data_IF_303634053077
#
_entry.id   IF_303634053077
#
_cell.length_a   1.000
_cell.length_b   1.000
_cell.length_c   1.000
_cell.angle_alpha   90.00
_cell.angle_beta   90.00
_cell.angle_gamma   90.00
#
_symmetry.space_group_name_H-M   'P 1'
#
loop_
_entity.id
_entity.type
_entity.pdbx_description
1 polymer ?
#
# COMPACT_ATOMS: atom_id res chain seq x y z
N UNK A 1 18.28 20.43 62.65
CA UNK A 1 17.95 22.01 63.37
C UNK A 1 16.15 21.88 64.06
N UNK A 2 15.83 21.99 64.59
CA UNK A 2 14.47 21.66 65.68
C UNK A 2 13.35 22.35 64.91
N UNK A 3 12.08 21.84 64.34
CA UNK A 3 11.60 22.96 64.23
C UNK A 3 10.73 23.31 65.51
N UNK A 4 10.36 24.45 66.10
CA UNK A 4 9.71 24.81 67.26
C UNK A 4 8.10 24.49 66.34
N UNK A 5 6.78 24.24 67.34
CA UNK A 5 6.02 24.38 66.96
C UNK A 5 5.30 25.75 67.54
N UNK A 6 4.69 26.40 66.42
CA UNK A 6 4.56 27.76 66.04
C UNK A 6 2.76 27.68 67.27
N UNK A 7 2.74 28.32 68.17
CA UNK A 7 1.74 28.27 69.09
C UNK A 7 -0.15 28.67 68.24
N UNK A 8 0.70 29.56 67.07
CA UNK A 8 -0.84 30.10 66.25
C UNK A 8 -1.13 29.53 64.75
N UNK A 9 -1.71 29.79 64.02
CA UNK A 9 -2.21 28.52 63.03
C UNK A 9 -1.45 29.83 61.62
N UNK A 10 -1.07 28.92 61.70
CA UNK A 10 -0.16 29.62 60.64
C UNK A 10 -0.59 29.39 58.77
N UNK A 11 -0.87 29.85 58.19
CA UNK A 11 -1.46 29.68 56.50
C UNK A 11 0.21 29.02 56.15
N UNK A 12 0.61 28.04 55.76
CA UNK A 12 1.45 27.77 54.95
C UNK A 12 1.41 27.67 53.66
N UNK A 13 1.80 28.87 53.03
CA UNK A 13 1.14 28.74 51.47
C UNK A 13 2.87 28.37 50.60
N UNK A 14 2.49 27.13 50.19
CA UNK A 14 3.17 26.67 48.92
C UNK A 14 2.97 26.72 47.65
N UNK A 15 4.33 27.89 47.24
CA UNK A 15 4.11 27.64 45.96
C UNK A 15 4.63 26.70 45.27
N UNK A 16 3.69 25.76 44.35
CA UNK A 16 4.16 24.77 43.27
C UNK A 16 4.60 25.57 41.83
N UNK A 17 5.65 25.87 41.76
CA UNK A 17 6.08 26.21 40.60
C UNK A 17 5.57 25.20 39.52
N UNK A 18 4.88 25.37 38.53
CA UNK A 18 4.33 24.00 37.66
C UNK A 18 4.95 24.39 35.99
N UNK A 19 5.79 25.88 36.02
CA UNK A 19 5.96 26.59 35.08
C UNK A 19 7.06 25.87 34.03
N UNK A 20 8.21 25.03 35.06
CA UNK A 20 9.09 24.05 35.02
C UNK A 20 8.99 22.88 33.63
N UNK A 21 7.29 22.41 33.86
CA UNK A 21 7.35 20.72 33.22
C UNK A 21 5.97 20.80 32.20
N UNK A 22 6.16 21.95 31.32
CA UNK A 22 5.59 21.65 29.99
C UNK A 22 6.42 20.79 29.64
N UNK A 23 6.54 19.38 29.12
CA UNK A 23 7.33 18.70 27.89
C UNK A 23 6.65 19.31 26.89
N UNK A 24 7.85 20.11 26.14
CA UNK A 24 7.92 20.63 24.86
C UNK A 24 7.85 19.63 23.48
N UNK A 25 6.48 18.74 23.99
CA UNK A 25 6.35 17.89 22.56
C UNK A 25 5.79 18.83 21.81
N UNK A 26 6.39 19.63 20.93
CA UNK A 26 6.32 19.76 20.01
C UNK A 26 6.37 19.03 18.79
N UNK A 27 5.13 18.47 18.95
CA UNK A 27 4.75 17.18 17.65
C UNK A 27 4.75 18.03 16.59
N UNK A 28 5.67 18.70 16.16
CA UNK A 28 5.96 18.60 14.63
C UNK A 28 5.82 17.52 13.85
N UNK A 29 4.23 17.55 13.03
CA UNK A 29 3.66 17.10 12.31
C UNK A 29 3.63 17.87 10.69
N UNK A 30 4.41 16.82 9.88
CA UNK A 30 4.28 17.69 8.33
C UNK A 30 3.55 16.88 7.41
N UNK A 31 3.19 17.46 6.55
CA UNK A 31 2.55 17.01 5.66
C UNK A 31 2.71 17.16 4.12
N UNK A 32 3.15 16.43 3.18
CA UNK A 32 3.77 16.21 1.70
C UNK A 32 2.99 15.67 1.05
N UNK A 33 2.68 15.81 0.12
CA UNK A 33 1.74 14.92 -1.06
C UNK A 33 3.44 15.15 -2.26
N UNK A 34 3.38 13.52 -3.10
CA UNK A 34 4.39 13.35 -3.78
C UNK A 34 4.77 12.67 -4.99
N UNK A 35 5.38 12.21 -5.94
CA UNK A 35 5.46 10.83 -6.64
C UNK A 35 6.15 9.87 -6.03
N UNK A 36 5.33 9.37 -5.84
CA UNK A 36 6.03 7.52 -5.07
C UNK A 36 5.85 6.60 -6.33
N UNK A 37 7.18 5.34 -5.52
CA UNK A 37 6.74 4.19 -6.59
C UNK A 37 6.02 3.48 -6.32
N UNK A 38 5.13 3.48 -5.07
CA UNK A 38 4.09 2.30 -4.66
C UNK A 38 3.53 3.21 -3.54
N UNK A 39 2.65 2.22 -3.25
CA UNK A 39 1.61 2.88 -2.28
C UNK A 39 0.32 3.84 -2.43
N UNK A 40 -0.56 3.57 -1.58
CA UNK A 40 -1.70 4.28 -1.95
C UNK A 40 -1.49 5.14 -2.30
N UNK A 41 -2.87 5.18 -3.62
CA UNK A 41 -2.79 7.02 -4.07
C UNK A 41 -4.02 7.93 -3.02
N UNK A 42 -3.88 9.40 -3.12
CA UNK A 42 -5.15 9.89 -2.39
C UNK A 42 -5.14 9.79 -1.38
N UNK A 43 -4.55 8.87 -0.20
CA UNK A 43 -4.89 8.95 1.18
C UNK A 43 -3.75 9.29 1.82
N UNK A 44 -4.03 9.70 2.79
CA UNK A 44 -3.09 10.39 4.19
C UNK A 44 -2.39 8.68 4.50
N UNK A 45 -1.18 8.81 4.57
CA UNK A 45 -0.21 7.53 5.90
C UNK A 45 0.58 8.52 6.50
N UNK A 46 0.70 8.35 7.44
CA UNK A 46 1.53 8.68 8.60
C UNK A 46 2.68 7.49 8.65
N UNK A 47 3.59 8.63 8.42
CA UNK A 47 4.89 7.54 8.54
C UNK A 47 6.21 8.62 9.35
N UNK A 48 7.10 7.78 10.39
CA UNK A 48 7.27 7.95 11.34
C UNK A 48 9.55 8.14 10.88
N UNK A 49 9.46 7.20 10.24
CA UNK A 49 10.74 7.22 9.52
C UNK A 49 11.09 6.84 8.36
N UNK A 50 12.45 6.74 7.65
CA UNK A 50 12.96 7.09 6.58
C UNK A 50 12.62 5.48 5.72
N UNK A 51 12.77 4.38 6.78
CA UNK A 51 12.46 2.92 6.57
C UNK A 51 10.79 2.69 6.62
N UNK A 52 9.74 3.53 7.03
CA UNK A 52 8.83 3.46 7.07
C UNK A 52 7.74 4.39 5.50
N UNK A 53 8.71 5.11 5.08
CA UNK A 53 8.77 5.29 3.89
C UNK A 53 9.15 4.94 2.94
N UNK A 54 10.12 4.49 2.80
CA UNK A 54 10.58 3.27 1.95
C UNK A 54 9.56 2.03 1.77
N UNK A 55 9.13 1.53 3.14
CA UNK A 55 8.19 0.16 3.19
C UNK A 55 6.97 0.56 2.90
N UNK A 56 6.62 1.54 2.64
CA UNK A 56 5.01 2.49 2.56
C UNK A 56 5.02 2.97 0.85
N UNK A 57 5.78 3.17 0.49
CA UNK A 57 5.93 4.27 -0.99
C UNK A 57 6.86 3.60 -1.95
N UNK A 58 7.68 2.79 -1.41
CA UNK A 58 8.82 2.46 -2.41
C UNK A 58 9.76 3.05 -2.44
N UNK A 59 11.69 2.41 -3.04
CA UNK A 59 12.30 3.39 -2.98
C UNK A 59 12.09 4.49 -3.97
N UNK A 60 13.34 5.47 -4.11
CA UNK A 60 13.37 6.25 -4.71
C UNK A 60 13.96 5.99 -6.09
N UNK A 61 13.51 6.49 -7.46
CA UNK A 61 13.81 5.80 -8.69
C UNK A 61 15.32 6.49 -9.36
N UNK A 62 16.32 6.20 -9.75
CA UNK A 62 17.50 6.94 -9.96
C UNK A 62 17.06 7.53 -11.53
N UNK A 63 16.27 7.31 -11.36
CA UNK A 63 16.09 7.63 -12.98
C UNK A 63 14.83 8.64 -13.30
N UNK A 64 13.74 9.28 -12.55
CA UNK A 64 12.83 9.95 -12.34
C UNK A 64 13.18 11.41 -11.59
N UNK A 65 13.16 12.42 -12.20
CA UNK A 65 13.82 13.58 -11.38
C UNK A 65 12.49 13.62 -10.14
N UNK A 66 11.79 13.89 -10.80
CA UNK A 66 10.33 14.49 -9.33
C UNK A 66 10.10 13.15 -8.50
N UNK A 67 9.85 12.30 -8.63
CA UNK A 67 10.16 11.48 -7.73
C UNK A 67 11.23 11.47 -6.75
N UNK A 68 12.37 11.15 -6.95
CA UNK A 68 13.62 11.85 -6.43
C UNK A 68 13.17 13.33 -5.02
N UNK A 69 12.89 14.35 -6.13
CA UNK A 69 12.83 15.60 -5.32
C UNK A 69 12.05 15.06 -4.14
N UNK A 70 10.42 15.01 -4.39
CA UNK A 70 9.29 14.65 -3.19
C UNK A 70 9.79 13.70 -2.38
N UNK A 71 10.68 12.49 -2.65
CA UNK A 71 11.75 11.48 -1.58
C UNK A 71 12.50 12.06 -0.96
N UNK A 72 13.17 12.89 -1.70
CA UNK A 72 14.46 13.70 -0.76
C UNK A 72 13.85 14.46 0.27
N UNK A 73 12.69 15.22 -0.11
CA UNK A 73 12.32 16.54 0.78
C UNK A 73 11.43 15.18 1.94
N UNK A 74 10.50 14.06 1.69
CA UNK A 74 9.90 13.62 3.04
C UNK A 74 10.96 13.03 4.09
N UNK A 75 12.34 12.56 3.29
CA UNK A 75 12.90 11.73 4.09
C UNK A 75 14.27 13.03 5.08
N UNK A 76 14.28 14.11 4.02
CA UNK A 76 14.89 15.07 4.74
C UNK A 76 14.25 15.50 6.04
N UNK A 77 12.92 15.92 5.76
CA UNK A 77 12.11 16.38 7.39
C UNK A 77 12.12 15.15 8.18
N UNK A 78 12.05 13.99 7.99
CA UNK A 78 11.87 12.60 8.65
C UNK A 78 13.02 12.55 9.18
N UNK A 79 14.27 13.22 9.36
CA UNK A 79 15.73 13.40 9.79
C UNK A 79 15.21 14.18 11.28
N UNK A 80 14.53 15.20 11.05
CA UNK A 80 14.11 16.03 12.27
C UNK A 80 12.88 15.78 12.59
N UNK A 81 11.61 15.21 12.26
CA UNK A 81 10.62 15.13 12.74
C UNK A 81 10.37 13.55 12.73
N UNK A 82 9.55 13.09 13.53
CA UNK A 82 9.37 11.39 13.62
C UNK A 82 7.75 11.81 13.37
N UNK A 83 7.30 12.83 12.47
CA UNK A 83 5.67 12.32 12.17
C UNK A 83 5.39 13.42 11.15
N UNK A 84 5.17 12.72 9.67
CA UNK A 84 5.20 13.09 8.22
C UNK A 84 3.86 12.58 8.24
N UNK A 85 2.67 12.97 7.41
CA UNK A 85 2.09 12.92 6.88
C UNK A 85 2.36 12.67 5.38
N UNK A 86 2.36 11.60 4.68
CA UNK A 86 2.54 11.39 2.93
C UNK A 86 1.27 10.96 2.12
N UNK A 87 1.30 12.02 1.26
CA UNK A 87 -0.02 11.41 0.26
C UNK A 87 0.59 11.26 -1.29
N UNK A 88 0.32 9.94 -2.24
CA UNK A 88 0.84 10.13 -3.08
C UNK A 88 0.09 10.42 -4.37
N UNK A 89 0.61 11.54 -4.96
CA UNK A 89 -0.18 11.76 -5.97
C UNK A 89 0.01 10.80 -7.27
N UNK A 90 -1.11 10.93 -7.96
CA UNK A 90 -0.90 9.79 -9.38
C UNK A 90 -1.56 10.90 -10.85
N UNK A 91 -1.24 10.31 -11.43
CA UNK A 91 -0.81 10.79 -12.91
C UNK A 91 -2.13 9.95 -13.85
N UNK A 92 -2.71 10.66 -14.29
CA UNK A 92 -4.14 9.94 -15.11
C UNK A 92 -3.49 8.48 -16.34
N UNK A 93 -2.56 8.51 -15.88
CA UNK A 93 -2.24 7.45 -16.89
C UNK A 93 -1.34 6.35 -15.97
N UNK A 94 -1.69 6.42 -15.08
CA UNK A 94 -0.82 5.22 -14.05
C UNK A 94 -2.05 4.38 -14.06
N UNK A 95 -1.33 2.91 -14.16
CA UNK A 95 -2.23 1.68 -13.97
C UNK A 95 -1.46 0.92 -12.74
N UNK A 96 -2.29 0.17 -12.40
CA UNK A 96 -1.70 -1.48 -11.39
C UNK A 96 -1.30 -2.29 -13.19
N UNK A 97 -0.07 -2.89 -12.30
CA UNK A 97 -0.10 -4.23 -12.76
C UNK A 97 -0.69 -5.44 -12.75
N UNK A 98 -1.12 -6.23 -13.96
CA UNK A 98 -2.20 -7.37 -13.51
C UNK A 98 -1.59 -8.30 -14.05
N UNK A 99 -2.18 -9.91 -13.70
CA UNK A 99 -1.13 -11.15 -14.50
C UNK A 99 -1.86 -11.82 -15.76
N UNK A 100 -1.90 -10.42 -15.97
CA UNK A 100 -2.51 -10.52 -18.27
C UNK A 100 -2.37 -10.19 -18.77
N UNK A 101 -1.92 -10.41 -20.24
CA UNK A 101 -1.21 -9.77 -21.31
C UNK A 101 -2.19 -8.56 -22.01
N UNK A 102 -3.03 -8.34 -21.65
CA UNK A 102 -4.01 -7.09 -21.33
C UNK A 102 -4.07 -5.70 -20.29
N UNK A 103 -3.06 -5.07 -20.92
CA UNK A 103 -3.47 -3.39 -19.83
C UNK A 103 -3.19 -3.63 -18.56
N UNK A 104 -3.02 -2.71 -17.62
CA UNK A 104 -3.25 -2.40 -16.42
C UNK A 104 -4.52 -2.23 -16.31
N UNK A 105 -4.93 -2.00 -15.05
CA UNK A 105 -6.54 -1.24 -14.68
C UNK A 105 -5.90 -0.26 -13.57
N UNK A 106 -6.41 0.90 -13.56
CA UNK A 106 -6.41 1.77 -12.13
C UNK A 106 -7.59 0.96 -10.93
N UNK A 107 -7.03 0.78 -9.52
CA UNK A 107 -6.85 1.08 -8.45
C UNK A 107 -6.32 2.02 -7.37
N UNK A 108 -6.73 2.89 -6.96
CA UNK A 108 -5.91 3.89 -6.16
C UNK A 108 -5.51 3.64 -5.22
N UNK A 109 -6.79 2.89 -4.13
CA UNK A 109 -6.42 2.32 -2.44
C UNK A 109 -7.46 1.78 -2.52
N UNK A 110 -7.71 0.86 -1.22
CA UNK A 110 -8.33 0.37 -0.48
C UNK A 110 -10.14 0.33 -0.46
N UNK A 111 -9.98 1.86 -0.63
CA UNK A 111 -11.71 2.39 -0.45
C UNK A 111 -12.39 2.17 -1.77
N UNK A 112 -11.40 2.57 -3.04
CA UNK A 112 -11.38 2.34 -4.81
C UNK A 112 -11.97 0.77 -5.20
N UNK A 113 -11.16 0.10 -4.65
CA UNK A 113 -11.10 -1.20 -4.71
C UNK A 113 -12.55 -2.02 -3.70
N UNK A 114 -12.98 -1.33 -2.77
CA UNK A 114 -14.09 -1.91 -2.02
C UNK A 114 -15.17 -1.07 -2.79
N UNK A 115 -15.25 -0.18 -3.81
CA UNK A 115 -16.30 0.53 -3.99
C UNK A 115 -16.57 0.22 -5.23
N UNK A 116 -15.66 -0.35 -6.30
CA UNK A 116 -15.90 -1.02 -7.61
C UNK A 116 -15.25 -2.17 -8.09
N UNK A 117 -15.12 -3.36 -7.16
CA UNK A 117 -14.76 -4.23 -7.55
C UNK A 117 -15.10 -4.80 -8.72
N UNK A 118 -15.93 -4.86 -8.83
CA UNK A 118 -16.34 -5.06 -10.20
C UNK A 118 -16.13 -4.58 -11.44
N UNK A 119 -16.05 -3.19 -11.34
CA UNK A 119 -15.21 -2.20 -12.46
C UNK A 119 -13.62 -2.87 -12.60
N UNK A 120 -13.55 -3.04 -11.77
CA UNK A 120 -11.76 -3.62 -11.32
C UNK A 120 -11.38 -4.44 -12.62
N UNK A 121 -12.37 -5.51 -12.03
CA UNK A 121 -12.12 -6.68 -12.72
C UNK A 121 -12.62 -7.05 -14.27
N UNK A 122 -14.38 -6.03 -14.86
CA UNK A 122 -14.85 -6.32 -15.57
C UNK A 122 -13.87 -6.09 -16.94
N UNK A 123 -14.32 -6.20 -18.03
CA UNK A 123 -13.66 -6.57 -19.48
C UNK A 123 -13.49 -7.59 -20.10
N UNK A 124 -13.37 -7.73 -21.06
CA UNK A 124 -12.99 -8.84 -22.45
C UNK A 124 -12.35 -9.89 -21.78
N UNK A 125 -11.99 -10.11 -20.57
CA UNK A 125 -10.88 -10.55 -20.32
C UNK A 125 -11.09 -11.13 -18.69
N UNK A 126 -12.29 -11.13 -18.48
CA UNK A 126 -12.38 -11.21 -17.12
C UNK A 126 -11.73 -12.57 -16.29
N UNK A 127 -11.78 -14.06 -17.10
CA UNK A 127 -11.37 -14.79 -16.98
C UNK A 127 -9.73 -14.95 -17.19
N UNK A 128 -8.82 -13.48 -17.38
CA UNK A 128 -7.24 -13.79 -17.18
C UNK A 128 -6.28 -12.85 -16.18
N UNK A 129 -7.70 -11.90 -15.60
CA UNK A 129 -7.39 -10.86 -14.71
C UNK A 129 -7.63 -11.90 -13.37
N UNK A 130 -6.29 -12.85 -12.77
CA UNK A 130 -6.83 -12.82 -11.53
C UNK A 130 -6.13 -12.15 -10.68
N UNK A 131 -5.14 -11.67 -10.20
CA UNK A 131 -4.64 -10.90 -9.90
C UNK A 131 -4.08 -9.29 -10.51
N UNK A 132 -4.41 -8.60 -9.38
CA UNK A 132 -3.70 -6.82 -9.91
C UNK A 132 -3.07 -6.38 -8.71
N UNK A 133 -1.85 -5.66 -8.97
CA UNK A 133 -1.08 -5.30 -8.45
C UNK A 133 -1.85 -4.48 -7.52
N UNK A 134 -1.33 -4.69 -5.59
CA UNK A 134 -1.79 -3.50 -4.83
C UNK A 134 -2.39 -2.00 -4.76
N UNK A 135 -1.17 -1.17 -5.62
CA UNK A 135 -1.06 0.01 -6.11
C UNK A 135 -0.76 0.57 -7.28
N UNK A 136 -1.12 1.20 -8.15
CA UNK A 136 -0.64 1.77 -9.53
C UNK A 136 1.29 2.23 -9.43
N UNK A 137 1.61 1.77 -11.00
CA UNK A 137 2.93 2.19 -11.20
C UNK A 137 3.37 1.45 -11.24
N UNK A 138 4.40 1.62 -11.97
CA UNK A 138 5.80 0.44 -12.56
C UNK A 138 6.34 -0.99 -11.79
N UNK A 139 6.26 -0.40 -10.62
CA UNK A 139 6.50 -1.55 -9.56
C UNK A 139 6.13 -2.60 -9.69
N UNK A 140 4.55 -2.88 -9.57
CA UNK A 140 4.37 -4.05 -9.44
C UNK A 140 4.52 -5.03 -10.82
N UNK A 141 4.99 -4.34 -11.92
CA UNK A 141 5.27 -5.31 -12.59
C UNK A 141 6.99 -6.19 -12.17
N UNK A 142 6.96 -5.80 -11.56
CA UNK A 142 8.28 -6.66 -10.68
C UNK A 142 7.78 -7.86 -9.79
N UNK A 143 6.29 -7.57 -9.69
CA UNK A 143 5.44 -8.91 -8.74
C UNK A 143 5.57 -10.12 -9.83
N UNK A 144 5.16 -11.30 -8.96
CA UNK A 144 5.15 -12.83 -9.39
C UNK A 144 4.10 -13.41 -8.37
N UNK A 145 3.30 -13.86 -8.92
CA UNK A 145 2.35 -14.86 -7.94
C UNK A 145 2.15 -16.05 -8.09
N UNK A 146 2.47 -17.36 -7.59
CA UNK A 146 2.51 -18.42 -7.91
C UNK A 146 1.97 -19.59 -6.78
N UNK A 147 0.75 -19.98 -7.63
CA UNK A 147 0.07 -20.93 -6.38
C UNK A 147 -0.15 -22.47 -6.85
N UNK A 148 0.29 -23.18 -5.71
CA UNK A 148 0.13 -24.19 -5.39
C UNK A 148 -0.99 -25.12 -5.15
N UNK A 149 -1.89 -25.41 -6.49
CA UNK A 149 -2.89 -26.37 -5.74
C UNK A 149 -2.18 -27.97 -5.37
N UNK A 150 -4.04 -28.43 -4.89
CA UNK A 150 -4.02 -29.37 -4.59
C UNK A 150 -3.34 -30.83 -5.64
N UNK A 151 -2.23 -31.96 -6.02
CA UNK A 151 -2.24 -32.45 -6.60
C UNK A 151 -2.11 -33.70 -6.71
N UNK A 152 -3.02 -34.90 -6.50
CA UNK A 152 -2.92 -36.49 -6.50
C UNK A 152 -3.74 -37.19 -7.55
N UNK A 153 -3.59 -37.93 -8.21
CA UNK A 153 -3.89 -38.86 -8.85
C UNK A 153 -5.38 -39.53 -7.66
N UNK A 154 -6.65 -39.34 -7.54
CA UNK A 154 -7.61 -40.18 -7.10
C UNK A 154 -7.61 -41.30 -8.26
N UNK A 155 -7.58 -42.88 -7.57
CA UNK A 155 -8.13 -43.83 -8.05
C UNK A 155 -9.78 -43.81 -8.15
N UNK A 156 -10.37 -44.55 -8.90
CA UNK A 156 -11.60 -44.95 -8.73
C UNK A 156 -11.70 -45.99 -7.70
N UNK A 157 -11.48 -45.99 -6.28
CA UNK A 157 -11.76 -46.27 -5.24
C UNK A 157 -11.17 -46.10 -3.83
N UNK A 158 -10.52 -44.69 -3.54
CA UNK A 158 -10.40 -44.35 -2.85
C UNK A 158 -9.04 -43.36 -1.91
N UNK A 159 -8.08 -44.45 -2.98
CA UNK A 159 -6.27 -43.66 -2.35
C UNK A 159 -5.77 -42.56 -3.96
N UNK A 160 -5.24 -41.64 -3.12
CA UNK A 160 -4.81 -40.75 -3.84
C UNK A 160 -3.10 -41.93 -4.19
N UNK A 161 -3.05 -42.54 -5.67
CA UNK A 161 -1.53 -43.08 -5.78
C UNK A 161 -0.35 -42.26 -5.91
N UNK A 162 -0.78 -40.45 -6.37
CA UNK A 162 0.79 -40.15 -6.53
C UNK A 162 0.43 -38.83 -5.33
N UNK A 163 0.52 -38.65 -4.67
CA UNK A 163 0.51 -37.42 -3.42
C UNK A 163 1.49 -36.39 -3.81
N UNK A 164 1.17 -35.50 -3.49
CA UNK A 164 2.40 -34.28 -3.56
C UNK A 164 3.22 -33.65 -4.38
N UNK A 165 2.84 -34.15 -5.82
CA UNK A 165 3.82 -33.98 -6.91
C UNK A 165 3.77 -32.95 -7.66
N UNK A 166 2.63 -32.18 -7.66
CA UNK A 166 3.09 -30.66 -7.90
C UNK A 166 3.92 -29.62 -6.53
N UNK A 167 3.41 -29.94 -5.16
CA UNK A 167 3.89 -29.35 -4.38
C UNK A 167 6.12 -29.84 -4.42
N UNK A 168 5.68 -31.12 -4.35
CA UNK A 168 7.39 -31.51 -4.65
C UNK A 168 8.32 -30.66 -5.62
N UNK A 169 7.23 -30.71 -6.66
CA UNK A 169 8.00 -29.98 -7.84
C UNK A 169 8.21 -28.24 -7.94
N UNK A 170 7.36 -27.87 -7.15
CA UNK A 170 7.29 -26.48 -6.43
C UNK A 170 8.44 -25.67 -6.34
N UNK A 171 8.49 -24.56 -6.91
CA UNK A 171 9.72 -23.63 -6.47
C UNK A 171 10.17 -23.08 -5.11
N UNK A 172 8.88 -22.72 -4.84
CA UNK A 172 8.57 -22.09 -3.47
C UNK A 172 8.28 -23.67 -2.31
N UNK A 173 7.99 -24.41 -2.20
CA UNK A 173 7.83 -25.40 -1.21
C UNK A 173 8.45 -25.30 -0.10
N UNK A 174 9.73 -24.98 0.13
CA UNK A 174 10.08 -24.29 0.75
C UNK A 174 9.98 -23.58 1.82
N UNK A 175 9.00 -22.80 1.52
CA UNK A 175 8.95 -21.69 2.32
C UNK A 175 7.25 -22.33 2.85
N UNK A 176 6.52 -23.61 2.73
CA UNK A 176 5.60 -24.25 3.40
C UNK A 176 6.10 -25.49 4.13
N UNK A 177 5.35 -25.80 5.43
CA UNK A 177 5.09 -26.65 6.08
C UNK A 177 4.66 -28.30 5.25
N UNK A 178 4.40 -27.87 4.27
CA UNK A 178 3.56 -29.38 3.67
C UNK A 178 2.41 -28.77 2.13
N UNK A 179 1.89 -29.57 1.53
CA UNK A 179 1.40 -30.27 0.68
C UNK A 179 -0.13 -29.52 0.78
N UNK A 180 -0.90 -28.59 0.25
CA UNK A 180 -2.45 -28.73 0.24
C UNK A 180 -3.73 -29.74 0.22
N UNK A 181 -4.17 -29.73 1.17
CA UNK A 181 -5.07 -31.17 1.31
C UNK A 181 -6.82 -30.08 1.52
N UNK A 182 -7.20 -30.77 1.83
CA UNK A 182 -8.38 -30.49 2.32
C UNK A 182 -8.80 -29.95 3.60
N UNK A 183 -9.35 -28.84 3.87
CA UNK A 183 -9.18 -27.72 5.21
C UNK A 183 -9.99 -28.72 6.07
N UNK A 184 -10.22 -28.23 7.32
CA UNK A 184 -10.69 -28.92 8.28
C UNK A 184 -11.96 -28.40 8.45
N UNK A 185 -12.32 -27.40 7.67
CA UNK A 185 -13.58 -26.66 7.70
C UNK A 185 -14.81 -27.74 6.81
N UNK A 186 -14.15 -27.91 5.74
CA UNK A 186 -14.65 -28.84 4.75
C UNK A 186 -15.03 -30.13 5.15
N UNK A 187 -13.86 -30.54 5.69
CA UNK A 187 -13.96 -32.00 6.40
C UNK A 187 -15.03 -32.04 7.66
N UNK A 188 -15.52 -31.10 8.36
CA UNK A 188 -16.41 -30.98 9.19
C UNK A 188 -17.97 -30.88 8.70
N UNK A 189 -17.76 -30.88 7.20
CA UNK A 189 -19.24 -30.96 6.68
C UNK A 189 -20.04 -31.92 5.95
N UNK A 190 -18.96 -33.10 5.66
CA UNK A 190 -19.32 -34.51 5.27
C UNK A 190 -18.40 -35.02 5.33
N UNK A 191 -18.78 -36.47 5.62
CA UNK A 191 -18.06 -37.32 6.08
C UNK A 191 -17.22 -38.13 3.99
N UNK A 192 -17.71 -37.57 3.02
CA UNK A 192 -16.44 -37.83 2.07
C UNK A 192 -15.90 -36.42 1.82
N UNK A 193 -15.64 -35.20 2.52
CA UNK A 193 -15.30 -34.07 2.60
C UNK A 193 -13.46 -34.15 2.16
N UNK A 194 -12.90 -35.33 2.91
CA UNK A 194 -11.58 -35.60 2.63
C UNK A 194 -11.03 -35.62 1.30
N UNK A 195 -11.85 -35.94 0.27
CA UNK A 195 -11.30 -35.60 -1.31
C UNK A 195 -12.09 -34.07 -1.99
N UNK A 196 -12.20 -33.49 -1.35
CA UNK A 196 -12.65 -31.91 -1.81
C UNK A 196 -11.50 -31.22 -2.35
N UNK A 197 -10.10 -31.85 -1.55
CA UNK A 197 -8.91 -30.77 -1.56
C UNK A 197 -9.44 -29.40 -1.84
N UNK A 198 -10.04 -28.49 -1.17
CA UNK A 198 -10.05 -27.29 -1.55
C UNK A 198 -9.10 -26.30 -0.88
N UNK A 199 -7.84 -26.89 -0.66
CA UNK A 199 -6.61 -25.88 0.05
C UNK A 199 -5.82 -25.65 -0.92
N UNK A 200 -4.91 -24.49 -1.19
CA UNK A 200 -4.28 -23.96 -2.08
C UNK A 200 -3.24 -23.35 -1.38
N UNK A 201 -1.75 -23.04 -1.77
CA UNK A 201 -1.08 -22.25 -1.48
C UNK A 201 -0.46 -20.86 -2.23
N UNK A 202 -0.09 -20.18 -1.83
CA UNK A 202 -0.41 -19.00 -2.70
C UNK A 202 1.16 -17.84 -2.11
N UNK A 203 2.38 -17.73 -3.28
CA UNK A 203 3.17 -16.58 -2.79
C UNK A 203 3.85 -16.18 -3.61
N UNK A 204 3.75 -14.61 -2.78
CA UNK A 204 3.77 -13.22 -3.68
C UNK A 204 5.48 -13.24 -3.99
N UNK A 205 5.77 -12.80 -4.88
CA UNK A 205 7.12 -12.81 -5.29
C UNK A 205 7.78 -11.63 -5.57
N UNK A 206 8.85 -11.31 -5.15
CA UNK A 206 9.83 -9.87 -5.84
C UNK A 206 10.68 -10.46 -7.26
N UNK A 207 9.96 -11.09 -8.44
CA UNK A 207 10.31 -11.24 -9.47
C UNK A 207 11.81 -10.48 -10.23
N UNK A 208 11.38 -9.31 -10.19
CA UNK A 208 12.11 -8.04 -10.79
C UNK A 208 13.23 -7.74 -9.49
N UNK A 209 13.01 -7.72 -8.02
CA UNK A 209 13.80 -7.01 -7.36
C UNK A 209 13.52 -5.39 -7.12
N UNK A 210 12.08 -5.13 -7.43
CA UNK A 210 12.35 -3.26 -7.16
C UNK A 210 11.84 -3.23 -5.86
N UNK A 211 11.09 -4.29 -5.03
CA UNK A 211 10.80 -3.87 -3.60
C UNK A 211 11.97 -4.24 -2.59
N UNK A 212 12.77 -5.46 -2.74
CA UNK A 212 13.95 -5.73 -2.23
C UNK A 212 15.17 -5.64 -2.55
N UNK A 213 15.29 -5.59 -3.33
CA UNK A 213 16.96 -5.53 -4.20
C UNK A 213 17.27 -6.51 -4.66
N UNK A 214 16.48 -7.58 -4.31
CA UNK A 214 17.30 -8.99 -4.54
C UNK A 214 15.97 -9.83 -5.78
N UNK A 215 16.09 -9.99 -6.90
CA UNK A 215 15.51 -10.71 -8.03
C UNK A 215 14.58 -12.02 -7.28
N UNK A 216 13.42 -12.60 -6.98
CA UNK A 216 13.29 -13.94 -6.47
C UNK A 216 12.48 -13.98 -5.13
N UNK A 217 13.05 -13.04 -4.86
CA UNK A 217 12.62 -12.99 -2.84
C UNK A 217 11.33 -12.83 -2.84
N UNK A 218 11.07 -13.74 -1.96
CA UNK A 218 9.05 -14.45 -1.34
C UNK A 218 9.19 -12.88 -0.42
N UNK A 219 8.42 -12.30 -0.71
CA UNK A 219 7.75 -11.32 -0.13
C UNK A 219 6.43 -12.04 0.76
N UNK A 220 5.86 -12.81 0.76
CA UNK A 220 4.67 -13.16 1.28
C UNK A 220 4.25 -14.62 0.93
N UNK A 221 3.78 -15.41 1.50
CA UNK A 221 3.65 -17.05 1.68
C UNK A 221 2.36 -17.04 2.36
N UNK A 222 0.90 -17.56 1.54
CA UNK A 222 -0.42 -17.73 2.60
C UNK A 222 -0.74 -19.19 2.07
N UNK A 223 -0.40 -19.80 3.42
CA UNK A 223 -0.50 -21.49 3.45
C UNK A 223 -2.24 -21.82 3.91
N UNK A 224 -2.27 -22.89 2.96
CA UNK A 224 -3.60 -23.34 3.39
C UNK A 224 -4.79 -22.27 3.15
N UNK A 225 -5.14 -21.71 2.29
CA UNK A 225 -5.80 -21.17 1.97
C UNK A 225 -7.42 -21.56 0.74
N UNK A 226 -8.66 -22.01 1.59
CA UNK A 226 -9.56 -22.68 1.21
C UNK A 226 -9.99 -21.93 0.02
N UNK A 227 -10.34 -22.53 -1.31
CA UNK A 227 -11.68 -22.23 -2.62
C UNK A 227 -12.71 -22.29 -2.33
N UNK A 228 -13.26 -22.68 -0.91
CA UNK A 228 -14.45 -22.81 0.02
C UNK A 228 -15.08 -21.39 0.32
N UNK A 229 -15.82 -21.21 -0.47
CA UNK A 229 -16.39 -19.65 -0.36
C UNK A 229 -16.67 -19.02 1.27
N UNK A 230 -17.49 -20.29 1.96
CA UNK A 230 -17.83 -19.96 3.24
C UNK A 230 -16.73 -20.63 4.37
N UNK A 231 -15.63 -20.75 3.29
CA UNK A 231 -14.53 -21.59 4.51
C UNK A 231 -14.12 -20.81 5.82
N UNK A 232 -14.05 -21.13 7.05
CA UNK A 232 -13.58 -20.83 8.03
C UNK A 232 -12.30 -21.09 8.83
N UNK A 233 -11.48 -20.47 9.61
CA UNK A 233 -10.33 -20.71 10.46
C UNK A 233 -11.37 -21.42 11.88
N UNK A 234 -10.10 -22.26 12.69
CA UNK A 234 -10.96 -22.65 13.90
C UNK A 234 -11.04 -21.19 14.50
N UNK A 235 -10.54 -20.61 14.55
CA UNK A 235 -11.22 -19.16 15.15
C UNK A 235 -12.32 -18.39 15.01
N UNK A 236 -12.98 -18.79 13.70
CA UNK A 236 -14.14 -18.69 12.92
C UNK A 236 -14.08 -17.41 11.88
N UNK A 237 -12.52 -16.72 11.60
CA UNK A 237 -12.70 -15.60 9.93
C UNK A 237 -12.26 -16.58 9.09
N UNK A 238 -12.64 -15.74 8.07
CA UNK A 238 -12.63 -16.19 6.70
C UNK A 238 -11.52 -16.64 6.33
N UNK A 239 -11.41 -18.03 5.67
CA UNK A 239 -9.98 -18.90 5.28
C UNK A 239 -10.38 -18.70 3.48
N UNK A 240 -11.30 -18.28 3.02
CA UNK A 240 -11.54 -18.47 1.66
C UNK A 240 -10.51 -17.11 1.01
N UNK A 241 -10.02 -17.56 -0.06
CA UNK A 241 -8.23 -17.33 -0.65
C UNK A 241 -8.71 -15.84 -1.02
N UNK A 242 -9.85 -15.35 -1.50
CA UNK A 242 -10.11 -14.07 -2.03
C UNK A 242 -10.43 -13.03 -1.05
N UNK A 243 -10.70 -13.49 0.05
CA UNK A 243 -11.12 -12.77 1.54
C UNK A 243 -9.66 -12.33 1.99
N UNK A 244 -9.16 -13.72 2.39
CA UNK A 244 -8.01 -13.43 2.72
C UNK A 244 -7.14 -12.21 2.09
N UNK A 245 -6.76 -12.46 0.80
CA UNK A 245 -6.10 -12.00 0.09
C UNK A 245 -6.26 -10.11 -0.20
N UNK A 246 -7.60 -9.81 -0.43
CA UNK A 246 -7.90 -8.43 -0.09
C UNK A 246 -7.86 -8.39 0.69
N UNK A 247 -7.71 -8.80 1.94
CA UNK A 247 -7.73 -7.63 3.41
C UNK A 247 -6.71 -7.72 4.12
N UNK A 248 -5.41 -8.92 3.38
CA UNK A 248 -4.51 -8.96 4.19
C UNK A 248 -3.22 -8.35 3.44
N UNK A 249 -3.32 -8.72 2.16
CA UNK A 249 -2.07 -9.28 1.18
C UNK A 249 -1.45 -7.00 1.35
N UNK A 250 -0.35 -7.43 1.39
CA UNK A 250 0.27 -5.64 0.44
C UNK A 250 0.40 -5.34 -0.24
N UNK A 251 0.61 -6.48 -1.07
CA UNK A 251 1.17 -6.62 -2.46
C UNK A 251 0.09 -6.77 -3.97
N UNK A 252 -0.78 -7.86 -3.36
CA UNK A 252 -1.79 -7.74 -4.57
C UNK A 252 -3.45 -8.08 -4.18
N UNK A 253 -4.26 -7.49 -5.00
CA UNK A 253 -5.60 -7.74 -5.32
C UNK A 253 -6.21 -9.35 -5.77
N UNK A 254 -6.94 -10.59 -4.83
CA UNK A 254 -7.45 -11.11 -5.53
C UNK A 254 -9.18 -11.25 -6.07
N UNK A 255 -8.71 -11.16 -7.63
CA UNK A 255 -9.62 -10.44 -8.27
C UNK A 255 -10.92 -11.65 -8.66
N UNK A 256 -9.92 -12.70 -9.61
CA UNK A 256 -10.88 -14.08 -10.35
C UNK A 256 -9.61 -15.49 -10.01
N UNK A 257 -10.15 -16.01 -9.41
CA UNK A 257 -8.92 -17.21 -9.30
C UNK A 257 -9.86 -18.45 -9.88
N UNK A 258 -11.06 -18.12 -10.29
CA UNK A 258 -12.08 -19.60 -10.94
C UNK A 258 -11.87 -20.21 -12.36
N UNK A 259 -10.81 -18.93 -12.67
CA UNK A 259 -10.01 -19.69 -14.35
C UNK A 259 -8.78 -20.74 -13.78
N UNK A 260 -8.89 -21.12 -12.65
CA UNK A 260 -7.54 -22.71 -12.10
C UNK A 260 -7.98 -23.42 -11.84
N UNK A 261 -9.76 -23.22 -11.37
CA UNK A 261 -10.24 -24.14 -10.95
C UNK A 261 -11.61 -24.32 -11.26
N UNK A 262 -12.52 -25.59 -11.70
CA UNK A 262 -13.93 -25.59 -11.93
C UNK A 262 -14.43 -25.02 -10.30
N UNK A 263 -14.73 -23.90 -10.89
CA UNK A 263 -15.86 -22.87 -9.54
C UNK A 263 -15.75 -22.92 -8.12
N UNK A 264 -15.22 -21.71 -7.29
CA UNK A 264 -15.54 -21.49 -6.04
C UNK A 264 -16.88 -22.17 -5.70
N UNK A 265 -16.80 -23.42 -5.48
CA UNK A 265 -18.28 -23.59 -4.73
C UNK A 265 -18.24 -23.78 -3.07
N UNK A 266 -19.42 -23.42 -2.76
CA UNK A 266 -19.66 -23.41 -1.08
C UNK A 266 -19.20 -24.51 -0.61
N UNK A 267 -18.33 -24.69 0.00
CA UNK A 267 -17.99 -26.00 1.03
C UNK A 267 -19.14 -27.02 0.80
N UNK A 268 -20.30 -26.67 1.07
CA UNK A 268 -21.56 -27.91 1.35
C UNK A 268 -21.60 -28.16 -0.19
N UNK A 269 -21.34 -27.82 -1.21
CA UNK A 269 -21.24 -28.69 -2.56
C UNK A 269 -19.93 -29.41 -3.02
N UNK A 270 -19.48 -29.57 -2.55
CA UNK A 270 -18.04 -30.53 -2.04
C UNK A 270 -18.95 -32.06 -1.70
N UNK A 271 -19.41 -32.57 -3.02
CA UNK A 271 -20.32 -33.90 -2.79
C UNK A 271 -19.51 -34.82 -3.54
N UNK A 272 -19.10 -36.01 -3.14
CA UNK A 272 -18.92 -37.18 -3.79
C UNK A 272 -18.58 -37.23 -5.49
N UNK A 273 -20.02 -36.66 -6.44
CA UNK A 273 -20.08 -36.86 -7.33
C UNK A 273 -19.12 -35.47 -8.30
N UNK A 274 -19.02 -34.50 -7.61
CA UNK A 274 -17.88 -33.59 -8.17
C UNK A 274 -17.04 -33.55 -8.07
N UNK A 275 -16.24 -34.52 -7.49
CA UNK A 275 -15.00 -34.64 -6.93
C UNK A 275 -14.35 -36.09 -7.83
N UNK A 276 -15.23 -37.38 -8.22
CA UNK A 276 -14.78 -37.84 -9.50
C UNK A 276 -14.31 -37.62 -11.01
N UNK A 277 -13.27 -37.15 -11.31
CA UNK A 277 -12.37 -36.46 -11.52
C UNK A 277 -11.95 -35.39 -12.13
N UNK A 278 -11.04 -35.01 -11.11
CA UNK A 278 -10.32 -34.24 -10.26
C UNK A 278 -9.24 -34.56 -10.81
N UNK A 279 -8.46 -33.63 -12.12
CA UNK A 279 -7.42 -34.37 -12.81
C UNK A 279 -6.71 -33.70 -12.12
N UNK A 280 -4.84 -33.88 -11.49
CA UNK A 280 -4.04 -32.94 -10.91
C UNK A 280 -3.96 -32.08 -11.41
N UNK A 281 -3.98 -30.89 -10.72
CA UNK A 281 -3.70 -29.88 -10.73
C UNK A 281 -2.04 -29.51 -10.49
N UNK A 282 -1.58 -28.68 -11.83
CA UNK A 282 0.11 -28.28 -11.49
C UNK A 282 0.09 -27.15 -11.25
N UNK A 283 1.25 -26.20 -10.39
CA UNK A 283 1.47 -25.39 -9.87
C UNK A 283 1.22 -24.67 -11.18
N UNK A 284 1.46 -22.89 -10.94
CA UNK A 284 0.70 -22.39 -11.89
C UNK A 284 1.45 -20.76 -11.07
N UNK A 285 2.91 -19.65 -12.25
CA UNK A 285 3.16 -19.02 -11.89
C UNK A 285 2.42 -18.00 -12.92
N UNK A 286 2.63 -16.79 -12.19
CA UNK A 286 1.30 -15.86 -12.88
C UNK A 286 2.70 -14.37 -12.55
N UNK A 287 3.23 -13.80 -13.73
CA UNK A 287 4.10 -12.99 -14.09
C UNK A 287 2.79 -11.09 -14.13
N UNK A 288 3.30 -10.19 -13.49
CA UNK A 288 2.57 -8.54 -13.31
C UNK A 288 3.11 -8.22 -14.96
N UNK A 289 2.32 -7.87 -15.45
CA UNK A 289 2.81 -6.41 -16.34
C UNK A 289 1.76 -5.34 -16.34
N UNK A 290 1.74 -4.43 -17.64
CA UNK A 290 0.88 -3.30 -17.80
C UNK A 290 0.88 -2.47 -16.89
N UNK A 291 1.31 -2.81 -15.51
CA UNK A 291 1.84 -1.35 -14.76
C UNK A 291 2.40 -0.07 -15.65
N UNK A 292 2.15 1.07 -15.46
CA UNK A 292 2.12 2.69 -16.13
C UNK A 292 2.48 3.53 -14.57
N UNK A 293 3.43 4.25 -14.81
CA UNK A 293 3.61 5.41 -13.92
C UNK A 293 3.52 6.74 -14.97
N UNK A 294 2.85 7.91 -14.33
CA UNK A 294 3.59 8.98 -14.45
C UNK A 294 4.70 9.47 -14.56
N UNK A 295 5.58 10.16 -15.50
CA UNK A 295 6.80 10.54 -14.91
C UNK A 295 7.01 12.06 -14.43
N UNK A 296 5.94 12.63 -14.58
CA UNK A 296 5.50 14.00 -14.02
C UNK A 296 4.05 14.06 -12.87
N UNK A 297 4.17 14.84 -12.01
CA UNK A 297 2.70 15.40 -11.90
C UNK A 297 2.47 16.33 -12.54
N UNK A 298 1.29 16.68 -12.25
CA UNK A 298 0.70 17.65 -12.92
C UNK A 298 0.16 19.04 -11.56
N UNK A 299 0.32 19.88 -11.65
CA UNK A 299 -0.28 20.99 -10.15
C UNK A 299 -1.67 19.99 -9.89
N UNK A 300 -2.57 20.15 -10.87
CA UNK A 300 -3.80 19.31 -10.33
C UNK A 300 -3.69 18.10 -9.45
N UNK A 301 -2.47 17.39 -10.25
CA UNK A 301 -2.82 16.07 -8.86
C UNK A 301 -1.72 16.03 -7.42
N UNK A 302 -0.94 17.33 -7.82
CA UNK A 302 -0.67 17.91 -6.35
C UNK A 302 -1.61 18.69 -5.37
N UNK A 303 -2.50 19.17 -6.29
CA UNK A 303 -3.27 19.73 -5.27
C UNK A 303 -4.86 19.08 -4.98
N UNK A 304 -4.92 18.44 -6.01
CA UNK A 304 -6.17 16.84 -6.02
C UNK A 304 -5.48 16.44 -3.75
N UNK A 305 -4.19 16.32 -4.37
CA UNK A 305 -3.38 15.00 -3.20
C UNK A 305 -3.38 15.93 -1.75
N UNK A 306 -3.46 17.39 -2.34
CA UNK A 306 -3.34 18.21 -0.91
C UNK A 306 -5.00 19.10 -0.15
N UNK A 307 -5.75 18.34 -1.20
CA UNK A 307 -7.13 18.21 -0.36
C UNK A 307 -7.31 17.35 0.58
N UNK A 308 -6.74 16.41 0.58
CA UNK A 308 -7.06 15.66 1.58
C UNK A 308 -6.20 16.02 2.50
N UNK A 309 -5.89 17.25 2.72
CA UNK A 309 -5.40 17.80 4.28
C UNK A 309 -6.47 19.05 4.48
N UNK A 310 -6.91 19.70 4.26
CA UNK A 310 -8.04 20.56 4.04
C UNK A 310 -8.79 20.61 5.39
N UNK A 311 -9.29 19.07 5.91
CA UNK A 311 -10.04 19.30 6.96
C UNK A 311 -8.95 18.99 8.10
N UNK A 312 -8.94 20.27 8.85
CA UNK A 312 -8.33 20.15 10.44
C UNK A 312 -8.47 18.87 11.08
N UNK A 313 -9.86 18.77 11.90
CA UNK A 313 -10.50 18.11 12.47
C UNK A 313 -10.22 16.42 12.12
N UNK A 314 -9.90 15.95 10.95
CA UNK A 314 -9.65 14.56 10.36
C UNK A 314 -7.99 14.46 10.78
N UNK A 315 -7.30 15.54 9.84
CA UNK A 315 -5.62 15.08 10.33
C UNK A 315 -4.76 16.02 10.94
N UNK A 316 -4.37 16.24 11.88
CA UNK A 316 -4.09 17.34 12.70
C UNK A 316 -2.21 17.87 11.74
N UNK A 317 -2.03 18.60 11.29
CA UNK A 317 -0.53 18.94 10.99
C UNK A 317 -0.48 20.27 10.83
N UNK A 318 0.89 20.65 11.33
CA UNK A 318 1.49 21.70 12.01
C UNK A 318 2.09 22.52 10.65
N UNK A 319 3.01 21.25 9.41
CA UNK A 319 3.49 22.07 8.11
C UNK A 319 3.00 21.68 6.93
N UNK A 320 2.47 22.29 6.22
CA UNK A 320 2.56 22.07 5.02
C UNK A 320 3.55 22.15 3.72
N UNK A 321 3.99 20.72 3.66
CA UNK A 321 5.05 21.27 2.86
C UNK A 321 5.27 21.09 1.10
N UNK A 322 5.16 22.52 0.55
CA UNK A 322 5.14 22.82 -0.84
C UNK A 322 5.80 21.80 -1.68
N UNK A 323 5.77 21.22 -2.70
CA UNK A 323 6.45 20.25 -3.99
C UNK A 323 7.34 21.34 -4.83
N UNK A 324 8.16 20.75 -5.26
CA UNK A 324 9.41 21.75 -6.41
C UNK A 324 8.20 21.29 -7.68
N UNK A 325 7.61 22.56 -7.99
CA UNK A 325 7.15 22.37 -9.47
C UNK A 325 7.89 23.13 -10.37
N UNK A 326 7.79 22.19 -11.92
CA UNK A 326 8.61 22.64 -12.93
C UNK A 326 8.96 23.93 -13.38
N UNK A 327 7.75 24.71 -12.99
CA UNK A 327 8.04 26.41 -13.68
C UNK A 327 7.57 27.00 -12.58
N UNK A 328 8.05 28.76 -12.69
CA UNK A 328 7.87 29.34 -11.48
C UNK A 328 6.22 29.80 -11.56
N UNK A 329 5.85 29.66 -12.38
CA UNK A 329 4.06 29.73 -12.62
C UNK A 329 3.56 28.72 -11.66
N UNK A 330 3.79 27.41 -11.91
CA UNK A 330 3.00 26.68 -11.12
C UNK A 330 3.41 26.54 -9.82
N UNK A 331 4.68 26.63 -9.42
CA UNK A 331 4.85 26.75 -7.76
C UNK A 331 4.08 28.02 -7.43
N UNK A 332 4.32 29.30 -7.81
CA UNK A 332 3.85 30.31 -7.16
C UNK A 332 1.84 29.97 -7.45
N UNK A 333 1.09 29.17 -8.09
CA UNK A 333 -0.48 28.84 -7.72
C UNK A 333 -0.10 27.75 -6.58
N UNK A 334 0.68 27.12 -6.93
CA UNK A 334 1.12 25.57 -5.45
C UNK A 334 0.87 26.57 -4.39
N UNK A 335 1.61 26.98 -4.19
CA UNK A 335 1.76 27.55 -3.22
C UNK A 335 0.90 28.95 -2.39
N UNK A 336 0.10 29.66 -3.52
CA UNK A 336 -1.02 30.29 -2.75
C UNK A 336 -2.41 29.23 -2.27
N UNK A 337 -2.20 28.13 -3.38
CA UNK A 337 -3.31 27.15 -2.72
C UNK A 337 -3.06 26.47 -1.59
N UNK A 338 -1.81 26.18 -1.23
CA UNK A 338 -1.68 25.96 0.25
C UNK A 338 -1.82 26.89 1.25
N UNK A 339 -1.37 28.44 0.99
CA UNK A 339 -1.67 29.64 1.94
C UNK A 339 -3.16 29.21 2.00
N UNK A 340 -3.78 29.37 0.81
CA UNK A 340 -5.18 29.86 0.84
C UNK A 340 -5.94 28.51 2.05
N UNK A 341 -5.47 27.25 1.90
CA UNK A 341 -5.59 26.28 2.47
C UNK A 341 -5.47 26.55 4.12
N UNK A 342 -4.01 26.94 4.12
CA UNK A 342 -3.61 27.25 5.75
C UNK A 342 -4.46 28.40 6.37
N UNK A 343 -4.72 29.37 5.82
CA UNK A 343 -5.60 30.98 6.30
C UNK A 343 -6.70 30.73 6.56
N UNK A 344 -7.37 30.23 5.42
CA UNK A 344 -8.93 30.05 5.51
C UNK A 344 -9.51 28.84 5.80
N UNK A 345 -9.05 27.54 5.28
CA UNK A 345 -9.55 26.33 6.04
C UNK A 345 -9.00 26.00 6.97
N UNK A 346 -7.80 26.08 7.52
CA UNK A 346 -7.14 25.31 8.64
C UNK A 346 -6.75 25.99 9.92
N UNK A 347 -6.27 27.02 9.53
CA UNK A 347 -5.70 28.34 10.01
C UNK A 347 -5.02 27.58 11.26
N UNK A 348 -4.10 26.26 11.36
CA UNK A 348 -3.41 25.63 12.70
C UNK A 348 -2.19 25.53 12.32
N UNK A 349 -1.84 25.31 10.78
CA UNK A 349 -0.53 25.16 9.98
C UNK A 349 0.43 26.22 9.35
N UNK A 350 1.32 26.01 8.88
CA UNK A 350 2.38 26.78 8.42
C UNK A 350 2.82 26.12 6.46
N UNK A 351 2.96 27.09 6.28
CA UNK A 351 3.08 26.90 5.02
C UNK A 351 4.80 26.79 4.51
N UNK A 352 5.56 25.57 4.13
CA UNK A 352 6.92 25.92 3.76
C UNK A 352 7.21 25.62 2.48
N UNK A 353 7.35 26.75 1.59
CA UNK A 353 7.67 26.80 0.38
C UNK A 353 9.06 27.47 -0.25
N UNK A 354 9.72 27.20 -1.40
CA UNK A 354 10.80 27.79 -2.17
C UNK A 354 10.48 28.37 -3.62
N UNK A 355 11.14 28.64 -4.28
CA UNK A 355 11.02 29.25 -5.43
C UNK A 355 11.04 28.27 -6.26
N UNK A 356 10.74 28.26 -6.95
CA UNK A 356 10.86 27.45 -8.32
C UNK A 356 12.38 27.08 -8.61
N UNK A 357 12.84 25.69 -8.77
CA UNK A 357 14.16 25.40 -9.60
C UNK A 357 14.65 26.26 -10.70
N UNK A 358 13.90 26.76 -11.56
CA UNK A 358 14.43 27.25 -12.49
C UNK A 358 14.88 28.41 -12.73
N UNK A 359 14.03 29.14 -11.01
CA UNK A 359 14.60 30.82 -10.77
C UNK A 359 15.65 31.00 -9.80
N UNK A 360 16.18 29.66 -9.59
CA UNK A 360 17.85 29.97 -8.44
C UNK A 360 18.59 28.75 -9.41
N UNK A 361 18.68 27.31 -9.78
CA UNK A 361 19.58 26.62 -9.86
C UNK A 361 20.11 26.96 -11.33
N UNK A 362 18.91 27.67 -12.30
CA UNK A 362 19.17 27.56 -13.94
C UNK A 362 19.84 28.87 -14.40
N UNK A 363 20.07 29.69 -13.17
CA UNK A 363 20.29 31.25 -12.94
C UNK A 363 21.90 31.76 -12.62
N UNK A 364 22.93 32.05 -13.41
CA UNK A 364 23.92 32.22 -12.85
C UNK A 364 24.34 33.94 -12.56
N UNK A 365 23.51 34.45 -13.14
CA UNK A 365 23.51 36.13 -12.06
C UNK A 365 22.64 36.16 -10.37
N UNK A 366 23.62 36.44 -9.75
CA UNK A 366 23.09 36.40 -8.97
C UNK A 366 21.93 37.57 -8.33
N UNK A 367 21.92 38.44 -8.93
CA UNK A 367 21.23 39.87 -9.40
C UNK A 367 19.52 39.36 -9.59
N UNK A 368 19.83 38.59 -10.55
CA UNK A 368 18.48 37.92 -11.11
C UNK A 368 17.86 37.25 -10.34
N UNK A 369 18.66 36.37 -9.44
CA UNK A 369 18.50 35.52 -8.39
C UNK A 369 17.48 35.95 -7.69
N UNK A 370 18.19 37.23 -7.37
CA UNK A 370 17.64 37.74 -5.74
C UNK A 370 16.09 38.55 -6.74
N UNK A 371 16.13 39.08 -7.58
CA UNK A 371 14.69 39.38 -8.54
C UNK A 371 13.71 38.40 -8.36
N UNK A 372 14.65 37.28 -9.02
CA UNK A 372 13.05 35.96 -9.04
C UNK A 372 12.43 35.85 -7.36
N UNK A 373 13.16 35.74 -6.55
CA UNK A 373 13.17 35.30 -5.26
C UNK A 373 12.17 36.57 -4.47
N UNK A 374 12.33 38.18 -4.86
CA UNK A 374 11.56 39.04 -4.79
C UNK A 374 10.20 38.58 -5.45
N UNK A 375 10.49 38.63 -6.43
CA UNK A 375 8.97 38.77 -7.79
C UNK A 375 8.18 37.27 -7.19
N UNK A 376 8.39 36.32 -6.97
CA UNK A 376 7.87 35.12 -6.06
C UNK A 376 7.78 35.39 -4.67
N UNK A 377 8.30 35.65 -4.20
CA UNK A 377 7.76 36.22 -2.68
C UNK A 377 6.77 37.09 -2.34
N UNK A 378 6.60 38.12 -3.77
CA UNK A 378 5.44 39.48 -3.92
C UNK A 378 4.43 39.54 -4.61
N UNK A 379 4.14 37.65 -5.26
CA UNK A 379 3.28 36.82 -5.35
C UNK A 379 2.29 36.20 -4.50
N UNK A 380 2.78 35.70 -3.42
CA UNK A 380 2.24 34.83 -2.38
C UNK A 380 1.24 35.89 -1.37
N UNK A 381 0.19 35.15 -1.85
CA UNK A 381 -1.09 36.06 -1.21
C UNK A 381 -2.08 35.18 -0.42
#
# INVERSE_FOLDING_TARGET
>A
MAFSPSESPAVTIREVDLSGIVPAQTSSTGAIVGDFNWGPAKQPILVGNEAELIGNFGSPSLIVDSNNVDFLSASTFLKYSGSLYVTRGIGAAELNSVDSATGGVLVENQADWEADKSGHISGTNEDTKRFIAKYPGKAGNSLEVSICPWSGIVAQGGAATVADSAFNGWAYASSFDGAPRTSTYVKSLSADSDLAHDEIHVAVIDRGGDFTGTPGTVLETWPYLSLATDAKTPEGSSNFVLDVLNNKSEYVWAANIDAQRPTNVAASAFTNSTVTGLVAQSTRTQRFNGGAQSNVLSLANYQTGFDTFEDADTIQVDFLIAPSMATAASQTTMVNDLVTTAEKLRKDCIVVASPAREDVISVQNASTITSNITAFSSTLT
#
